data_IF_567604789284
#
_entry.id   IF_567604789284
#
_cell.length_a   1.000
_cell.length_b   1.000
_cell.length_c   1.000
_cell.angle_alpha   90.00
_cell.angle_beta   90.00
_cell.angle_gamma   90.00
#
_symmetry.space_group_name_H-M   'P 1'
#
loop_
_entity.id
_entity.type
_entity.pdbx_description
1 polymer ?
#
# COMPACT_ATOMS: atom_id res chain seq x y z
N UNK A 1 14.78 29.96 -4.59
CA UNK A 1 14.97 29.33 -5.74
C UNK A 1 14.12 28.23 -6.31
N UNK A 2 13.01 28.62 -7.41
CA UNK A 2 11.92 27.76 -7.80
C UNK A 2 12.82 26.96 -8.41
N UNK A 3 12.89 25.35 -8.06
CA UNK A 3 13.23 24.18 -9.21
C UNK A 3 12.11 24.05 -10.27
N UNK A 4 12.46 24.20 -11.22
CA UNK A 4 11.98 23.92 -12.60
C UNK A 4 10.94 22.40 -12.18
N UNK A 5 9.76 22.27 -12.29
CA UNK A 5 9.22 21.55 -12.54
C UNK A 5 9.10 20.85 -13.49
N UNK A 6 10.18 19.73 -13.54
CA UNK A 6 10.25 19.23 -14.99
C UNK A 6 8.84 18.06 -15.11
N UNK A 7 8.18 18.86 -16.43
CA UNK A 7 7.29 18.48 -16.84
C UNK A 7 7.38 16.59 -17.58
N UNK A 8 7.55 15.72 -16.75
CA UNK A 8 7.71 14.53 -17.27
C UNK A 8 6.44 14.15 -18.33
N UNK A 9 6.81 14.26 -19.29
CA UNK A 9 6.16 14.04 -20.93
C UNK A 9 5.88 12.74 -21.28
N UNK A 10 4.05 12.10 -20.24
CA UNK A 10 3.73 10.60 -20.31
C UNK A 10 3.79 10.51 -22.12
N UNK A 11 4.26 9.15 -22.51
CA UNK A 11 3.55 9.05 -23.85
C UNK A 11 2.59 8.57 -23.89
N UNK A 12 1.82 9.48 -24.07
CA UNK A 12 -0.09 9.05 -24.17
C UNK A 12 -0.15 8.19 -25.87
N UNK A 13 -0.14 8.75 -26.48
CA UNK A 13 -0.51 8.13 -27.59
C UNK A 13 0.40 6.97 -27.86
N UNK A 14 1.13 6.55 -27.56
CA UNK A 14 2.23 5.11 -27.09
C UNK A 14 1.17 4.23 -26.28
N UNK A 15 0.91 4.26 -25.56
CA UNK A 15 0.25 4.07 -24.19
C UNK A 15 -1.17 3.71 -24.97
N UNK A 16 -2.11 4.45 -25.31
CA UNK A 16 -3.23 3.99 -26.08
C UNK A 16 -2.91 3.40 -27.27
N UNK A 17 -1.78 3.00 -28.03
CA UNK A 17 -1.74 2.20 -29.28
C UNK A 17 -1.17 0.41 -28.58
N UNK A 18 -0.08 0.47 -28.00
CA UNK A 18 0.76 -0.41 -27.55
C UNK A 18 0.47 -1.27 -26.62
N UNK A 19 -0.25 -0.30 -25.44
CA UNK A 19 -0.46 -1.30 -24.21
C UNK A 19 -1.94 -2.15 -23.94
N UNK A 20 -2.46 -2.49 -23.13
CA UNK A 20 -3.24 -3.44 -22.81
C UNK A 20 -4.34 -2.66 -22.68
N UNK A 21 -5.39 -3.56 -22.72
CA UNK A 21 -6.71 -2.93 -22.81
C UNK A 21 -6.92 -2.45 -20.89
N UNK A 22 -6.04 -2.77 -19.33
CA UNK A 22 -6.33 -2.26 -18.57
C UNK A 22 -5.86 -1.05 -18.29
N UNK A 23 -4.17 -0.82 -19.27
CA UNK A 23 -3.66 -0.07 -19.11
C UNK A 23 -3.72 1.49 -20.24
N UNK A 24 -4.78 0.86 -21.31
CA UNK A 24 -5.61 2.17 -21.98
C UNK A 24 -6.45 2.74 -21.03
N UNK A 25 -7.33 2.02 -20.26
CA UNK A 25 -8.55 2.13 -19.58
C UNK A 25 -8.35 3.02 -18.61
N UNK A 26 -6.67 2.56 -18.00
CA UNK A 26 -6.42 3.51 -17.08
C UNK A 26 -5.75 5.04 -17.43
N UNK A 27 -5.10 5.00 -18.87
CA UNK A 27 -4.08 6.14 -19.45
C UNK A 27 -5.96 7.09 -19.41
N UNK A 28 -6.72 6.78 -19.83
CA UNK A 28 -7.72 7.97 -20.22
C UNK A 28 -8.22 8.29 -19.02
N UNK A 29 -8.55 7.36 -17.24
CA UNK A 29 -9.17 7.81 -16.66
C UNK A 29 -7.83 9.08 -15.72
N UNK A 30 -6.70 8.06 -15.70
CA UNK A 30 -5.80 8.90 -14.68
C UNK A 30 -5.29 10.06 -15.13
N UNK A 31 -4.59 9.78 -16.91
CA UNK A 31 -3.69 11.27 -17.57
C UNK A 31 -4.61 11.91 -17.88
N UNK A 32 -5.70 12.05 -19.08
CA UNK A 32 -6.57 12.02 -19.72
C UNK A 32 -7.54 12.62 -18.85
N UNK A 33 -8.04 12.51 -17.72
CA UNK A 33 -9.03 12.44 -16.77
C UNK A 33 -10.41 12.61 -17.36
N UNK A 34 -10.42 11.46 -18.39
CA UNK A 34 -12.08 11.44 -18.84
C UNK A 34 -12.33 10.41 -18.42
N UNK A 35 -13.74 10.42 -18.80
CA UNK A 35 -14.50 9.09 -18.64
C UNK A 35 -14.36 8.21 -19.82
N UNK A 36 -13.93 7.03 -19.48
CA UNK A 36 -13.67 5.81 -20.73
C UNK A 36 -15.04 5.25 -21.23
N UNK A 37 -15.24 5.35 -22.69
CA UNK A 37 -15.82 4.59 -23.51
C UNK A 37 -16.23 2.95 -22.64
N UNK A 38 -17.70 2.42 -23.10
CA UNK A 38 -18.10 1.19 -22.66
C UNK A 38 -17.12 -0.09 -23.09
N UNK A 39 -16.81 0.46 -24.39
CA UNK A 39 -15.96 -0.28 -24.84
C UNK A 39 -14.28 -0.77 -24.34
N UNK A 40 -13.47 0.32 -23.80
CA UNK A 40 -12.50 0.52 -23.37
C UNK A 40 -12.87 -0.11 -21.93
N UNK A 41 -13.73 -0.04 -21.38
CA UNK A 41 -14.23 -0.58 -19.71
C UNK A 41 -14.03 -1.74 -20.44
N UNK A 42 -14.91 -2.59 -21.18
CA UNK A 42 -15.11 -4.15 -21.19
C UNK A 42 -14.26 -4.79 -21.43
N UNK A 43 -13.07 -3.88 -22.56
CA UNK A 43 -11.79 -5.00 -22.44
C UNK A 43 -10.79 -5.16 -21.62
N UNK A 44 -10.92 -3.94 -20.40
CA UNK A 44 -9.87 -3.94 -19.43
C UNK A 44 -10.95 -5.58 -18.57
N UNK A 45 -11.87 -5.42 -18.53
CA UNK A 45 -12.63 -6.11 -17.74
C UNK A 45 -12.30 -7.61 -17.98
N UNK A 46 -11.68 -8.39 -19.61
CA UNK A 46 -11.72 -9.31 -19.79
C UNK A 46 -10.47 -9.55 -19.97
N UNK A 47 -9.78 -9.08 -19.30
CA UNK A 47 -8.13 -9.54 -19.25
C UNK A 47 -8.11 -10.51 -18.29
N UNK A 48 -7.56 -11.77 -18.78
CA UNK A 48 -7.72 -12.94 -18.27
C UNK A 48 -6.83 -13.13 -16.71
N UNK A 49 -5.68 -12.38 -16.41
CA UNK A 49 -5.65 -12.48 -15.23
C UNK A 49 -6.24 -11.59 -14.21
N UNK A 50 -7.18 -10.78 -14.47
CA UNK A 50 -8.40 -10.24 -13.41
C UNK A 50 -9.24 -11.49 -14.19
N UNK A 51 -9.87 -12.12 -14.33
CA UNK A 51 -10.77 -12.71 -14.57
C UNK A 51 -10.77 -13.84 -13.97
N UNK A 52 -9.40 -14.55 -14.00
CA UNK A 52 -9.19 -15.61 -13.03
C UNK A 52 -9.34 -15.09 -11.44
N UNK A 53 -8.43 -13.80 -11.07
CA UNK A 53 -8.65 -13.20 -9.72
C UNK A 53 -9.97 -13.29 -9.37
N UNK A 54 -11.03 -12.66 -10.35
CA UNK A 54 -12.34 -12.26 -10.09
C UNK A 54 -12.94 -14.22 -9.51
N UNK A 55 -12.38 -14.87 -10.08
CA UNK A 55 -13.20 -16.16 -10.30
C UNK A 55 -13.15 -17.14 -8.95
N UNK A 56 -11.72 -16.62 -8.50
CA UNK A 56 -11.18 -17.00 -7.13
C UNK A 56 -11.43 -16.65 -5.71
N UNK A 57 -11.97 -15.70 -5.88
CA UNK A 57 -12.48 -15.13 -4.55
C UNK A 57 -13.76 -15.88 -3.85
N UNK A 58 -13.17 -16.12 -2.89
CA UNK A 58 -13.75 -16.76 -1.31
C UNK A 58 -15.48 -15.72 -1.44
N UNK A 59 -16.03 -16.73 -0.70
CA UNK A 59 -17.93 -16.06 -0.25
C UNK A 59 -17.74 -14.83 0.64
N UNK A 60 -16.76 -14.92 1.73
CA UNK A 60 -16.17 -14.27 2.42
C UNK A 60 -15.97 -12.53 1.99
N UNK A 61 -15.22 -12.50 0.83
CA UNK A 61 -14.76 -11.46 0.03
C UNK A 61 -13.22 -11.57 0.21
N UNK A 62 -12.48 -12.67 0.64
CA UNK A 62 -11.31 -12.78 0.90
C UNK A 62 -10.60 -13.37 -0.28
N UNK A 63 -9.30 -13.61 -0.83
CA UNK A 63 -8.57 -14.72 -1.57
C UNK A 63 -7.73 -15.70 -0.90
N UNK A 64 -7.78 -16.76 -1.50
CA UNK A 64 -6.80 -17.83 -0.54
C UNK A 64 -6.56 -17.96 1.49
N UNK A 65 -7.99 -17.39 1.28
CA UNK A 65 -8.01 -16.99 3.12
C UNK A 65 -6.66 -16.54 4.22
N UNK A 66 -5.98 -15.41 2.85
CA UNK A 66 -4.64 -14.59 3.47
C UNK A 66 -4.59 -13.29 3.63
N UNK A 67 -4.27 -12.70 4.27
CA UNK A 67 -4.29 -11.05 3.57
C UNK A 67 -2.96 -10.50 2.56
N UNK A 68 -1.72 -11.12 2.95
CA UNK A 68 -0.80 -11.43 1.87
C UNK A 68 -0.55 -12.56 1.44
N UNK A 69 0.38 -11.74 0.37
CA UNK A 69 1.17 -12.79 -0.49
C UNK A 69 2.37 -14.00 0.32
N UNK A 70 2.43 -15.30 -0.05
CA UNK A 70 3.74 -16.28 0.67
C UNK A 70 4.28 -15.79 -1.10
N UNK A 71 5.57 -16.25 0.06
CA UNK A 71 6.89 -16.00 -0.93
C UNK A 71 6.43 -17.30 -2.13
N UNK A 72 7.50 -16.83 -3.41
CA UNK A 72 6.74 -17.68 -4.29
C UNK A 72 5.47 -17.95 -4.99
N UNK A 73 3.89 -17.72 -4.55
CA UNK A 73 3.02 -18.07 -4.69
C UNK A 73 2.28 -17.42 -5.73
N UNK A 74 1.70 -17.58 -6.38
CA UNK A 74 1.09 -17.22 -7.99
C UNK A 74 0.60 -15.93 -7.41
N UNK A 75 0.77 -14.89 -8.57
CA UNK A 75 0.11 -13.29 -8.37
C UNK A 75 -0.89 -13.12 -7.84
N UNK A 76 -1.39 -12.05 -6.86
CA UNK A 76 -3.11 -11.99 -6.90
C UNK A 76 -3.05 -13.07 -5.69
N UNK A 77 -3.16 -13.99 -5.25
CA UNK A 77 -3.67 -15.02 -4.53
C UNK A 77 -4.21 -15.05 -3.22
N UNK A 78 -3.57 -13.24 -2.83
CA UNK A 78 -3.96 -12.98 -1.29
C UNK A 78 -5.04 -11.63 -1.32
N UNK A 79 -5.67 -11.31 -0.42
CA UNK A 79 -6.53 -10.22 -0.45
C UNK A 79 -6.28 -8.85 -0.98
N UNK A 80 -5.16 -8.84 -0.23
CA UNK A 80 -4.68 -7.30 -0.46
C UNK A 80 -4.32 -7.49 -2.01
N UNK A 81 -2.91 -8.20 -2.68
CA UNK A 81 -2.73 -8.12 -3.72
C UNK A 81 -4.17 -8.08 -5.03
N UNK A 82 -4.72 -9.15 -4.53
CA UNK A 82 -5.82 -9.80 -5.34
C UNK A 82 -7.06 -7.55 -5.84
N UNK A 83 -7.80 -7.81 -4.59
CA UNK A 83 -7.84 -6.23 -4.47
C UNK A 83 -7.29 -5.25 -5.41
N UNK A 84 -6.69 -5.02 -5.17
CA UNK A 84 -5.39 -4.19 -5.73
C UNK A 84 -5.06 -4.74 -7.82
N UNK A 85 -5.21 -5.28 -7.83
CA UNK A 85 -4.91 -5.86 -9.07
C UNK A 85 -6.25 -6.12 -9.63
N UNK A 86 -7.30 -6.38 -9.48
CA UNK A 86 -8.87 -5.70 -10.09
C UNK A 86 -9.01 -4.08 -10.33
N UNK A 87 -8.43 -3.31 -9.51
CA UNK A 87 -8.66 -2.12 -9.52
C UNK A 87 -7.96 -1.80 -10.35
N UNK A 88 -6.42 -2.06 -10.65
CA UNK A 88 -5.23 -1.67 -11.33
C UNK A 88 -5.88 -2.30 -13.03
N UNK A 89 -6.82 -3.36 -12.87
CA UNK A 89 -7.09 -3.75 -14.19
C UNK A 89 -8.23 -3.06 -14.38
N UNK A 90 -8.38 -2.38 -14.04
CA UNK A 90 -9.78 -1.25 -14.14
C UNK A 90 -11.17 -1.49 -13.78
N UNK A 91 -11.35 -2.75 -12.92
CA UNK A 91 -12.34 -3.00 -12.37
C UNK A 91 -12.84 -1.65 -11.41
N UNK A 92 -14.65 -1.38 -11.67
CA UNK A 92 -14.96 -0.60 -10.67
C UNK A 92 -15.43 -1.40 -9.62
N UNK A 93 -15.24 -0.35 -8.56
CA UNK A 93 -15.50 -0.44 -6.65
C UNK A 93 -16.94 -1.42 -6.69
N UNK A 94 -17.87 -1.21 -7.84
CA UNK A 94 -19.16 -1.69 -7.44
C UNK A 94 -19.27 -2.86 -8.29
N UNK A 95 -18.17 -3.39 -8.85
CA UNK A 95 -17.79 -4.83 -9.45
C UNK A 95 -18.38 -5.40 -8.47
N UNK A 96 -18.78 -6.88 -8.56
CA UNK A 96 -19.52 -8.05 -7.62
C UNK A 96 -18.09 -8.41 -6.77
N UNK A 97 -16.98 -8.32 -6.98
CA UNK A 97 -15.82 -9.17 -6.56
C UNK A 97 -15.45 -8.06 -5.99
N UNK A 98 -15.31 -6.62 -5.86
CA UNK A 98 -14.80 -5.79 -5.13
C UNK A 98 -15.78 -4.93 -4.05
N UNK A 99 -16.95 -4.74 -4.57
CA UNK A 99 -18.45 -5.12 -3.93
C UNK A 99 -18.51 -5.46 -2.93
N UNK A 100 -18.21 -7.27 -2.66
CA UNK A 100 -17.91 -8.23 -1.83
C UNK A 100 -16.37 -7.86 -0.95
N UNK A 101 -15.69 -7.82 -1.23
CA UNK A 101 -14.23 -7.83 -0.55
C UNK A 101 -13.90 -6.15 -0.02
N UNK A 102 -15.06 -5.33 -0.48
CA UNK A 102 -14.82 -4.42 0.36
C UNK A 102 -15.11 -4.56 1.99
N UNK A 103 -16.49 -5.04 1.86
CA UNK A 103 -16.97 -5.26 3.24
C UNK A 103 -15.75 -5.81 4.42
N UNK A 104 -15.32 -6.85 3.33
CA UNK A 104 -14.18 -7.29 4.51
C UNK A 104 -13.08 -6.67 4.61
N UNK A 105 -12.39 -5.65 3.46
CA UNK A 105 -11.07 -4.97 4.02
C UNK A 105 -11.88 -3.82 5.42
N UNK A 106 -12.73 -3.18 5.17
CA UNK A 106 -13.66 -2.36 6.03
C UNK A 106 -13.90 -2.41 7.57
N UNK A 107 -14.11 -4.42 8.10
CA UNK A 107 -13.93 -5.09 8.89
C UNK A 107 -13.15 -5.05 9.55
N UNK A 108 -11.54 -4.81 8.58
CA UNK A 108 -10.06 -4.71 9.19
C UNK A 108 -9.85 -3.46 10.22
N UNK A 109 -10.59 -2.44 9.07
CA UNK A 109 -10.50 -0.64 9.95
C UNK A 109 -11.49 -0.87 11.40
N UNK A 110 -12.70 -1.62 11.24
CA UNK A 110 -13.40 -1.39 13.02
C UNK A 110 -13.09 -2.31 13.81
N UNK A 111 -12.68 -3.71 13.34
CA UNK A 111 -12.35 -4.59 14.55
C UNK A 111 -11.13 -4.58 15.48
N UNK A 112 -10.29 -3.50 15.89
CA UNK A 112 -8.66 -3.26 16.61
C UNK A 112 -8.48 -4.19 17.18
N UNK A 113 -9.30 -5.01 18.41
CA UNK A 113 -9.12 -5.71 19.03
C UNK A 113 -9.12 -7.33 19.30
N UNK A 114 -9.80 -7.31 17.71
CA UNK A 114 -10.03 -9.03 17.37
C UNK A 114 -8.86 -9.53 17.24
N UNK A 115 -8.00 -10.73 17.59
CA UNK A 115 -7.00 -11.46 17.47
C UNK A 115 -7.37 -12.44 15.67
N UNK A 116 -8.72 -12.78 15.66
CA UNK A 116 -9.15 -13.76 14.41
C UNK A 116 -8.77 -11.96 13.13
N UNK A 117 -8.44 -11.58 13.29
CA UNK A 117 -8.38 -9.99 12.45
C UNK A 117 -6.64 -10.36 12.21
N UNK A 118 -5.81 -10.61 12.58
CA UNK A 118 -4.34 -11.24 12.03
C UNK A 118 -4.67 -11.80 11.02
N UNK A 119 -5.26 -12.83 10.85
CA UNK A 119 -5.09 -13.95 10.10
C UNK A 119 -4.06 -14.85 10.23
N UNK A 120 -3.07 -14.92 9.02
CA UNK A 120 -2.01 -15.59 8.64
C UNK A 120 -0.82 -14.73 9.57
N UNK A 121 -1.08 -13.61 10.31
CA UNK A 121 -0.12 -13.27 11.09
C UNK A 121 -0.08 -13.15 12.88
N UNK A 122 -1.37 -14.22 12.81
CA UNK A 122 -1.53 -14.62 14.57
C UNK A 122 -0.60 -15.43 14.89
N UNK A 123 0.06 -16.12 14.37
CA UNK A 123 1.43 -17.17 14.46
C UNK A 123 2.42 -16.65 14.61
N UNK A 124 2.75 -15.39 13.83
CA UNK A 124 4.22 -14.44 13.75
C UNK A 124 4.12 -13.51 15.64
N UNK A 125 3.05 -13.11 15.25
CA UNK A 125 2.74 -12.28 16.75
C UNK A 125 2.72 -13.68 17.91
N UNK A 126 1.99 -14.74 18.03
CA UNK A 126 1.84 -15.10 18.97
C UNK A 126 1.07 -14.79 20.38
N UNK A 127 2.12 -14.72 21.70
CA UNK A 127 1.94 -13.75 22.59
C UNK A 127 2.50 -12.76 22.78
N UNK A 128 3.33 -12.35 21.87
CA UNK A 128 3.96 -10.68 21.84
C UNK A 128 2.88 -9.75 21.23
N UNK A 129 2.42 -8.97 22.59
CA UNK A 129 1.23 -7.92 22.53
C UNK A 129 1.38 -6.60 21.24
N UNK A 130 3.27 -6.27 21.35
CA UNK A 130 3.36 -5.44 20.85
C UNK A 130 3.98 -5.63 19.55
N UNK A 131 4.02 -6.71 19.02
CA UNK A 131 4.08 -7.02 17.56
C UNK A 131 2.86 -7.35 17.57
N UNK A 132 1.56 -7.74 18.12
CA UNK A 132 0.31 -8.13 17.59
C UNK A 132 -0.69 -6.69 17.43
N UNK A 133 -0.17 -5.46 18.04
CA UNK A 133 -0.54 -4.06 17.77
C UNK A 133 -0.05 -3.09 16.27
N UNK A 134 1.31 -3.73 16.30
CA UNK A 134 2.14 -3.21 15.08
C UNK A 134 1.96 -3.98 13.94
N UNK A 135 1.44 -5.23 13.70
CA UNK A 135 0.67 -5.70 12.95
C UNK A 135 -0.50 -5.76 12.74
N UNK A 136 -0.97 -5.33 13.20
CA UNK A 136 -2.79 -4.91 13.42
C UNK A 136 -2.49 -3.57 12.67
N UNK A 137 -1.65 -2.46 12.73
CA UNK A 137 -1.50 -1.08 11.98
C UNK A 137 -1.45 -1.61 11.04
N UNK A 138 -0.35 -1.96 10.49
CA UNK A 138 0.15 -2.37 9.12
C UNK A 138 -1.23 -3.05 8.18
N UNK A 139 -2.05 -3.95 8.66
CA UNK A 139 -3.00 -4.16 7.89
C UNK A 139 -3.56 -2.94 7.70
N UNK A 140 -4.15 -2.20 8.67
CA UNK A 140 -5.39 -1.15 8.70
C UNK A 140 -4.40 -0.23 7.75
N UNK A 141 -3.67 -0.28 7.62
CA UNK A 141 -2.73 1.06 6.64
C UNK A 141 -3.00 0.23 5.26
N UNK A 142 -2.79 -1.06 4.87
CA UNK A 142 -3.12 -1.38 3.35
C UNK A 142 -4.42 -1.58 3.46
N UNK A 143 -4.75 -1.56 4.21
CA UNK A 143 -6.75 -2.00 4.02
C UNK A 143 -6.69 -0.39 3.62
N UNK A 144 -6.65 0.21 4.05
CA UNK A 144 -7.20 1.94 3.91
C UNK A 144 -6.66 2.39 2.96
N UNK A 145 -5.32 2.03 2.43
CA UNK A 145 -4.67 2.38 1.02
C UNK A 145 -5.06 1.78 -0.22
N UNK A 146 -6.28 0.37 0.01
CA UNK A 146 -7.04 -0.14 -1.25
C UNK A 146 -8.04 0.67 -1.26
N UNK A 147 -8.62 0.91 0.32
CA UNK A 147 -10.37 1.49 -0.23
C UNK A 147 -10.58 2.80 -0.54
N UNK A 148 -9.28 3.59 -0.02
CA UNK A 148 -8.86 4.92 -0.59
C UNK A 148 -8.39 4.75 -2.00
N UNK A 149 -7.83 4.49 -2.58
CA UNK A 149 -7.48 3.40 -3.84
C UNK A 149 -8.76 3.33 -4.95
N UNK A 150 -9.88 2.81 -4.03
CA UNK A 150 -11.43 2.17 -4.42
C UNK A 150 -11.93 3.49 -4.38
N UNK A 151 -11.90 4.87 -4.37
CA UNK A 151 -12.52 5.83 -4.37
C UNK A 151 -13.23 6.21 -2.74
N UNK A 152 -13.14 4.98 -1.42
CA UNK A 152 -13.49 5.61 -0.47
C UNK A 152 -12.40 6.66 0.94
N UNK A 153 -11.83 7.26 0.25
CA UNK A 153 -11.15 8.25 0.88
C UNK A 153 -11.96 8.66 2.13
N UNK A 154 -12.86 9.41 1.73
CA UNK A 154 -13.94 10.17 2.51
C UNK A 154 -14.53 9.08 3.52
N UNK A 155 -14.20 8.44 3.56
CA UNK A 155 -14.97 7.10 4.12
C UNK A 155 -14.57 7.59 6.13
N UNK A 156 -15.73 7.78 6.96
CA UNK A 156 -14.55 8.15 8.66
C UNK A 156 -13.87 6.94 8.97
N UNK A 157 -13.63 5.46 8.14
CA UNK A 157 -13.02 5.01 9.07
C UNK A 157 -11.86 4.50 8.42
N UNK A 158 -11.83 5.10 6.78
CA UNK A 158 -10.37 5.24 6.33
C UNK A 158 -9.88 6.49 6.31
N UNK A 159 -10.59 7.54 6.52
CA UNK A 159 -9.79 8.98 7.22
C UNK A 159 -9.36 8.60 8.70
N UNK A 160 -10.16 8.09 9.69
CA UNK A 160 -9.67 7.67 10.86
C UNK A 160 -8.51 6.81 10.89
N UNK A 161 -8.13 5.79 10.34
CA UNK A 161 -6.90 4.50 10.00
C UNK A 161 -5.66 5.67 9.40
N UNK A 162 -6.34 6.76 8.27
CA UNK A 162 -5.21 7.48 7.49
C UNK A 162 -4.45 8.07 8.63
N UNK A 163 -5.65 9.16 9.19
CA UNK A 163 -4.82 10.10 9.77
C UNK A 163 -4.23 9.64 11.59
N UNK A 164 -4.36 8.71 11.76
CA UNK A 164 -3.45 7.62 12.97
C UNK A 164 -1.79 7.03 12.17
N UNK A 165 -2.40 6.85 10.90
CA UNK A 165 -1.22 6.49 9.90
C UNK A 165 0.39 7.59 9.80
N UNK A 166 -0.57 9.12 9.60
CA UNK A 166 0.27 10.13 8.98
C UNK A 166 0.90 10.75 10.59
N UNK A 167 0.40 10.94 11.44
CA UNK A 167 0.33 11.43 13.03
C UNK A 167 1.71 10.46 13.20
N UNK A 168 1.80 8.83 13.08
CA UNK A 168 3.14 7.87 13.46
C UNK A 168 4.06 8.54 12.62
N UNK A 169 3.64 8.48 11.27
CA UNK A 169 4.88 8.58 10.58
C UNK A 169 5.39 10.23 10.61
N UNK A 170 4.64 10.89 11.00
CA UNK A 170 5.03 12.76 11.03
C UNK A 170 5.51 13.05 12.09
N UNK A 171 5.41 11.65 13.47
CA UNK A 171 6.49 11.73 14.84
C UNK A 171 7.65 11.17 14.90
N UNK A 172 7.55 10.08 13.56
CA UNK A 172 9.11 9.66 13.36
C UNK A 172 9.78 10.61 12.52
N UNK A 173 9.36 11.07 11.33
CA UNK A 173 10.15 11.75 10.84
C UNK A 173 10.23 13.39 11.44
N UNK A 174 9.64 13.89 11.99
CA UNK A 174 10.69 14.62 13.34
C UNK A 174 11.26 14.07 14.43
N UNK A 175 11.55 13.09 14.53
CA UNK A 175 12.02 12.03 15.61
C UNK A 175 13.77 12.18 15.49
N UNK A 176 14.67 12.11 16.51
CA UNK A 176 16.11 12.03 15.96
C UNK A 176 16.45 10.25 15.05
N UNK A 177 15.30 9.79 15.34
CA UNK A 177 15.27 8.39 14.86
C UNK A 177 15.15 8.35 13.07
N UNK A 178 14.48 9.79 12.73
CA UNK A 178 14.34 9.75 11.04
C UNK A 178 15.82 10.03 10.45
N UNK A 179 16.99 10.31 11.21
CA UNK A 179 18.08 11.09 10.61
C UNK A 179 19.11 9.68 11.06
N UNK A 180 18.68 8.92 12.35
CA UNK A 180 19.70 7.93 12.95
C UNK A 180 18.69 6.47 13.66
N UNK A 181 18.24 6.22 12.42
CA UNK A 181 17.49 4.59 13.13
C UNK A 181 17.72 3.50 13.34
N UNK A 182 19.14 3.70 12.90
CA UNK A 182 20.09 1.88 13.52
C UNK A 182 20.74 1.93 14.92
N UNK A 183 20.06 1.14 15.42
CA UNK A 183 20.88 0.58 16.54
C UNK A 183 21.53 -0.59 16.47
N UNK A 184 22.67 -0.51 17.41
CA UNK A 184 23.46 -2.13 17.61
C UNK A 184 23.08 -3.17 18.37
N UNK A 185 22.67 -4.17 18.04
CA UNK A 185 21.80 -5.13 19.07
C UNK A 185 23.18 -6.44 18.40
N UNK A 186 24.36 -6.98 19.54
CA UNK A 186 25.28 -7.83 18.97
C UNK A 186 25.91 -7.41 18.02
N UNK A 187 26.29 -8.36 17.06
CA UNK A 187 26.95 -8.09 15.95
C UNK A 187 26.40 -7.43 14.32
N UNK A 188 24.90 -6.93 14.95
CA UNK A 188 24.11 -6.95 13.85
C UNK A 188 23.24 -5.47 14.11
N UNK A 189 23.21 -4.24 12.81
CA UNK A 189 22.68 -3.86 13.03
C UNK A 189 20.83 -3.35 12.34
N UNK A 190 20.15 -3.12 13.32
CA UNK A 190 18.81 -3.17 13.47
C UNK A 190 18.17 -1.78 13.64
N UNK A 191 16.69 -1.46 13.51
CA UNK A 191 16.32 -0.58 13.49
C UNK A 191 15.70 -0.64 15.22
N UNK A 192 15.48 0.72 15.59
CA UNK A 192 15.93 1.07 16.83
C UNK A 192 13.91 0.82 16.78
N UNK A 193 13.73 0.31 18.46
CA UNK A 193 12.30 -0.62 18.69
C UNK A 193 11.26 1.08 18.46
N UNK A 194 11.62 2.21 18.79
CA UNK A 194 10.40 2.76 18.20
C UNK A 194 10.69 3.70 16.38
N UNK A 195 11.54 3.55 16.11
CA UNK A 195 11.40 3.92 14.53
C UNK A 195 10.39 2.83 14.05
N UNK A 196 9.33 3.68 13.07
CA UNK A 196 7.73 3.48 13.01
C UNK A 196 8.30 4.55 11.12
N UNK A 197 9.15 3.93 10.36
CA UNK A 197 9.49 4.81 9.48
C UNK A 197 8.30 4.27 8.08
N UNK A 198 7.93 5.50 6.94
CA UNK A 198 6.82 5.19 6.38
C UNK A 198 6.91 4.02 5.62
N UNK A 199 6.25 3.60 5.11
CA UNK A 199 6.18 2.29 4.25
C UNK A 199 5.18 2.80 2.63
N UNK A 200 5.02 1.58 1.91
CA UNK A 200 4.73 1.68 0.67
C UNK A 200 3.47 1.74 0.73
N UNK A 201 2.84 0.99 1.27
CA UNK A 201 1.13 1.27 2.17
C UNK A 201 0.44 2.35 2.44
N UNK A 202 1.60 3.00 3.02
CA UNK A 202 1.57 4.21 3.43
C UNK A 202 1.48 5.21 2.37
N UNK A 203 2.76 5.30 1.54
CA UNK A 203 2.77 6.20 0.48
C UNK A 203 1.73 6.08 -0.45
N UNK A 204 0.62 4.85 -0.77
CA UNK A 204 -0.15 4.73 -1.66
C UNK A 204 -1.44 5.09 -0.97
N UNK A 205 -1.53 5.14 0.13
CA UNK A 205 -2.81 5.73 1.14
C UNK A 205 -2.48 7.60 0.83
N UNK A 206 -1.61 7.63 1.50
CA UNK A 206 -1.53 9.18 0.84
C UNK A 206 -1.51 9.67 -0.61
N UNK A 207 -1.53 9.12 -1.42
CA UNK A 207 -1.12 8.97 -3.12
C UNK A 207 -3.03 9.39 -3.53
N UNK A 208 -3.62 8.21 -2.81
CA UNK A 208 -5.51 8.33 -3.01
C UNK A 208 -6.23 9.13 -1.93
N UNK A 209 -5.48 10.15 -1.63
CA UNK A 209 -5.80 11.03 0.13
C UNK A 209 -6.01 12.40 -0.29
N UNK A 210 -6.31 13.06 -1.12
CA UNK A 210 -5.81 14.82 -1.69
C UNK A 210 -6.36 15.49 -0.49
N UNK A 211 -7.04 15.39 0.44
CA UNK A 211 -7.61 16.56 1.42
C UNK A 211 -6.48 15.84 2.74
N UNK A 212 -6.16 14.66 2.70
CA UNK A 212 -5.43 14.92 3.92
C UNK A 212 -4.08 14.90 3.66
N UNK A 213 -3.29 15.01 2.11
CA UNK A 213 -2.13 15.52 2.01
C UNK A 213 -1.92 17.36 2.27
N UNK A 214 -3.37 17.46 1.70
CA UNK A 214 -3.43 19.41 2.27
C UNK A 214 -3.33 19.70 3.25
N UNK A 215 -3.95 18.85 4.14
CA UNK A 215 -4.16 18.89 5.83
C UNK A 215 -2.83 18.84 6.73
N UNK A 216 -2.03 17.84 5.77
CA UNK A 216 -0.86 18.03 5.98
C UNK A 216 0.30 17.99 5.70
N UNK A 217 -0.11 19.00 4.56
CA UNK A 217 1.08 19.51 4.00
C UNK A 217 3.03 19.49 4.42
N UNK A 218 2.59 20.22 5.53
CA UNK A 218 4.05 20.27 5.67
C UNK A 218 4.61 18.74 6.47
N UNK A 219 3.89 17.88 6.95
CA UNK A 219 4.39 16.75 7.04
C UNK A 219 4.79 15.89 5.53
N UNK A 220 3.88 15.92 4.65
CA UNK A 220 4.18 15.93 3.45
C UNK A 220 5.93 16.08 2.35
N UNK A 221 5.86 17.79 3.02
CA UNK A 221 7.02 18.06 2.47
C UNK A 221 8.41 17.30 3.87
N UNK A 222 8.45 16.78 4.31
CA UNK A 222 9.29 15.98 5.57
C UNK A 222 9.22 14.84 4.65
N UNK A 223 8.45 14.36 4.60
CA UNK A 223 8.16 12.82 3.91
C UNK A 223 8.96 12.67 2.79
N UNK A 224 8.71 14.14 1.83
CA UNK A 224 9.94 14.37 0.40
C UNK A 224 11.27 14.49 0.52
N UNK A 225 11.60 15.11 1.98
CA UNK A 225 12.80 15.35 1.77
C UNK A 225 13.53 13.80 2.72
N UNK A 226 13.07 12.86 3.16
CA UNK A 226 13.43 11.82 3.49
C UNK A 226 13.26 10.72 2.81
N UNK A 227 12.36 10.84 1.74
CA UNK A 227 12.85 9.96 0.03
C UNK A 227 13.62 10.51 -0.56
N UNK A 228 14.45 11.26 -0.55
CA UNK A 228 15.60 12.37 -0.77
C UNK A 228 16.94 11.74 -0.21
N UNK A 229 16.67 10.87 0.75
CA UNK A 229 18.15 10.90 1.05
C UNK A 229 18.42 8.99 0.84
N UNK A 230 19.97 9.26 0.99
CA UNK A 230 20.45 8.11 0.32
C UNK A 230 20.28 6.98 1.19
N UNK A 231 19.49 6.07 0.80
CA UNK A 231 18.97 4.28 1.51
C UNK A 231 20.10 3.59 2.09
N UNK A 232 20.39 3.21 3.61
CA UNK A 232 21.45 2.25 3.63
C UNK A 232 21.11 1.37 2.89
N UNK A 233 22.21 0.19 2.42
CA UNK A 233 22.18 -1.04 1.61
C UNK A 233 21.58 -2.00 2.51
N UNK A 234 20.78 -2.18 3.63
CA UNK A 234 20.70 -3.07 5.14
C UNK A 234 19.16 -3.17 4.72
N UNK A 235 18.83 -4.67 4.56
CA UNK A 235 17.40 -5.06 5.15
C UNK A 235 16.76 -4.16 6.39
N UNK A 236 15.86 -3.34 6.31
CA UNK A 236 15.23 -3.05 7.95
C UNK A 236 14.13 -4.20 8.46
N UNK A 237 15.33 -4.33 9.46
CA UNK A 237 14.50 -5.62 10.61
C UNK A 237 14.93 -4.67 11.99
N UNK A 238 13.74 -5.20 12.65
CA UNK A 238 13.76 -4.36 13.94
C UNK A 238 13.36 -5.28 15.18
N UNK A 239 14.15 -4.82 16.31
CA UNK A 239 13.85 -5.23 17.44
C UNK A 239 13.10 -5.11 18.41
N UNK A 240 11.80 -6.00 18.85
CA UNK A 240 10.39 -6.45 19.32
C UNK A 240 10.46 -6.91 20.47
N UNK A 241 10.54 -6.73 21.49
CA UNK A 241 10.53 -7.34 22.92
C UNK A 241 11.51 -8.71 22.63
N UNK A 242 12.84 -7.97 22.06
CA UNK A 242 14.10 -9.21 22.26
C UNK A 242 13.83 -10.34 20.52
N UNK A 243 12.61 -10.25 20.27
CA UNK A 243 12.77 -10.62 18.96
C UNK A 243 13.29 -10.24 17.35
N UNK A 244 13.95 -10.41 16.37
CA UNK A 244 14.26 -9.82 15.05
C UNK A 244 13.21 -9.49 14.38
N UNK A 245 12.29 -8.89 13.93
CA UNK A 245 11.12 -8.95 12.87
C UNK A 245 11.18 -8.08 11.71
N UNK A 246 11.63 -8.28 10.72
CA UNK A 246 11.25 -8.02 9.64
C UNK A 246 10.68 -6.46 9.43
N UNK A 247 10.72 -5.41 9.04
CA UNK A 247 9.56 -4.65 8.44
C UNK A 247 9.57 -4.18 7.18
N UNK A 248 8.04 -5.22 6.79
CA UNK A 248 8.00 -5.09 5.69
C UNK A 248 8.19 -3.66 5.15
N UNK A 249 8.08 -3.74 3.36
CA UNK A 249 7.68 -2.15 2.65
C UNK A 249 8.56 -1.02 3.36
N UNK A 250 9.00 -0.85 4.42
CA UNK A 250 9.91 0.32 5.08
C UNK A 250 10.72 1.36 3.87
N UNK A 251 10.31 2.26 4.34
CA UNK A 251 11.23 3.45 3.02
C UNK A 251 11.98 4.04 4.24
N UNK A 252 13.06 3.73 3.72
CA UNK A 252 14.56 4.43 4.87
C UNK A 252 15.17 5.64 3.95
N UNK A 253 15.07 5.79 2.44
CA UNK A 253 15.10 6.99 2.22
C UNK A 253 15.10 6.82 0.21
N UNK A 254 15.82 6.82 -0.51
CA UNK A 254 15.68 7.02 -2.10
C UNK A 254 15.50 5.59 -2.53
N UNK A 255 15.59 4.62 -1.97
CA UNK A 255 15.13 3.26 -2.68
C UNK A 255 13.59 2.66 -1.82
N UNK A 256 12.70 2.99 -3.02
CA UNK A 256 11.38 2.00 -2.73
C UNK A 256 11.67 0.40 -2.56
N UNK A 257 10.97 -0.07 -1.37
CA UNK A 257 10.99 -1.65 -1.38
C UNK A 257 10.54 -2.49 -2.90
N UNK A 258 11.71 -3.23 -3.19
CA UNK A 258 11.01 -4.16 -4.39
C UNK A 258 10.26 -5.02 -3.70
N UNK A 259 8.76 -5.12 -3.99
CA UNK A 259 8.00 -6.10 -4.03
C UNK A 259 8.80 -7.29 -4.71
N UNK A 260 8.37 -8.61 -4.57
CA UNK A 260 8.65 -9.53 -5.17
C UNK A 260 9.10 -9.43 -7.21
N UNK A 261 10.45 -9.44 -7.58
CA UNK A 261 10.66 -8.79 -9.01
C UNK A 261 9.41 -9.14 -9.96
N UNK A 262 7.81 -9.58 -9.21
CA UNK A 262 7.02 -9.73 -10.32
C UNK A 262 5.93 -8.82 -10.34
N UNK A 263 6.00 -8.06 -9.24
CA UNK A 263 5.10 -7.05 -8.70
C UNK A 263 5.81 -5.73 -8.34
N UNK A 264 6.49 -5.42 -9.48
CA UNK A 264 7.13 -3.99 -9.54
C UNK A 264 5.88 -2.60 -9.17
N UNK A 265 5.98 -2.06 -8.02
CA UNK A 265 5.07 -0.93 -7.47
C UNK A 265 5.22 0.18 -8.29
N UNK A 266 5.00 -0.28 -9.53
CA UNK A 266 5.27 0.74 -10.48
C UNK A 266 4.17 2.25 -10.55
N UNK A 267 2.83 1.68 -10.16
CA UNK A 267 2.00 2.72 -10.10
C UNK A 267 2.03 3.51 -8.66
N UNK A 268 2.58 3.11 -7.69
CA UNK A 268 3.02 3.62 -6.54
C UNK A 268 4.46 4.57 -6.40
N UNK A 269 5.22 4.43 -7.20
CA UNK A 269 6.42 5.02 -8.02
C UNK A 269 6.01 6.40 -8.66
N UNK A 270 4.64 6.29 -9.24
CA UNK A 270 4.32 7.20 -10.30
C UNK A 270 3.43 8.65 -9.44
N UNK A 271 2.67 8.00 -8.48
CA UNK A 271 2.19 9.30 -7.60
C UNK A 271 2.63 9.81 -6.15
#
# INVERSE_FOLDING_TARGET
PDMPVSTVKVPVRWLMRESTGAVQCRTIVDLAKLKPALEAQQIALVQESAIHCAVTMHLDGSWGGRLFPVAGAAPHTATFSAFRHLLECGWDRESPPLAVSRRFLFRLLAMDEDPSMLYELGEEAGSNKELAKRLRAHIRVEAAALLAQAGYERDPRVRGAAIRATQRVMDYLRSPLAAKPWIRVGNKQVLASEASPPTMSFLRMAAFMPELRTEYHMGMELLGRHLMQPEPRQEPVQQIEGMLVPVPNAILGDRLPHRNALEADVPAALH
#
